data_IF_377848815235
#
_entry.id   IF_377848815235
#
_cell.length_a   1.000
_cell.length_b   1.000
_cell.length_c   1.000
_cell.angle_alpha   90.00
_cell.angle_beta   90.00
_cell.angle_gamma   90.00
#
_symmetry.space_group_name_H-M   'P 1'
#
loop_
_entity.id
_entity.type
_entity.pdbx_description
1 polymer ?
#
# COMPACT_ATOMS: atom_id res chain seq x y z
N UNK A 1 -0.79 -12.79 8.75
CA UNK A 1 -0.13 -13.21 7.77
C UNK A 1 -0.88 -14.79 7.82
N UNK A 2 -1.71 -14.63 6.18
CA UNK A 2 -2.26 -15.50 5.52
C UNK A 2 -1.06 -16.57 4.36
N UNK A 3 -0.37 -17.78 5.00
CA UNK A 3 0.22 -18.38 4.06
C UNK A 3 -0.81 -19.18 3.05
N UNK A 4 -1.12 -18.57 1.55
CA UNK A 4 -1.92 -19.15 1.02
C UNK A 4 -1.18 -20.59 0.30
N UNK A 5 -1.71 -21.39 0.81
CA UNK A 5 -1.42 -22.88 0.05
C UNK A 5 -2.96 -23.10 -0.23
N UNK A 6 -3.36 -23.22 -1.28
CA UNK A 6 -4.66 -23.68 -1.90
C UNK A 6 -5.07 -24.70 -1.53
N UNK A 7 -5.99 -23.68 -0.77
CA UNK A 7 -7.21 -24.85 0.00
C UNK A 7 -8.17 -24.14 0.76
N UNK A 8 -9.66 -24.04 -0.52
CA UNK A 8 -10.72 -23.65 -0.01
C UNK A 8 -11.46 -23.80 1.48
N UNK A 9 -11.13 -23.49 2.42
CA UNK A 9 -12.12 -23.36 4.16
C UNK A 9 -11.97 -22.02 4.27
N UNK A 10 -13.51 -21.27 4.56
CA UNK A 10 -14.10 -20.16 4.89
C UNK A 10 -13.63 -20.32 6.34
N UNK A 11 -12.79 -19.52 7.54
CA UNK A 11 -13.03 -19.07 8.67
C UNK A 11 -14.43 -18.17 8.43
N UNK A 12 -15.42 -18.73 9.50
CA UNK A 12 -16.20 -17.69 9.73
C UNK A 12 -15.75 -16.96 10.56
N UNK A 13 -15.63 -15.56 11.15
CA UNK A 13 -15.91 -14.48 12.08
C UNK A 13 -17.23 -13.94 11.84
N UNK A 14 -18.10 -13.69 13.17
CA UNK A 14 -19.16 -13.36 13.36
C UNK A 14 -19.39 -12.21 12.89
N UNK A 15 -20.49 -12.17 11.82
CA UNK A 15 -21.06 -11.11 10.93
C UNK A 15 -22.38 -11.07 11.65
N UNK A 16 -22.63 -9.58 12.18
CA UNK A 16 -24.17 -9.19 13.04
C UNK A 16 -24.66 -9.09 11.62
N UNK A 17 -26.13 -9.80 11.89
CA UNK A 17 -26.86 -9.45 10.51
C UNK A 17 -27.87 -7.95 11.22
N UNK A 18 -28.89 -7.74 10.12
CA UNK A 18 -29.36 -6.30 9.89
C UNK A 18 -31.16 -6.90 10.66
N UNK A 19 -31.34 -5.91 11.48
CA UNK A 19 -33.01 -5.92 11.81
C UNK A 19 -33.91 -4.74 10.79
N UNK A 20 -34.78 -4.62 10.81
CA UNK A 20 -35.66 -4.40 9.92
C UNK A 20 -36.05 -2.58 9.62
N UNK A 21 -35.98 -2.38 10.71
CA UNK A 21 -36.38 -0.59 10.90
C UNK A 21 -35.70 0.40 10.56
N UNK A 22 -34.81 0.99 10.91
CA UNK A 22 -34.08 1.99 10.92
C UNK A 22 -32.29 1.88 9.73
N UNK A 23 -33.20 1.50 9.18
CA UNK A 23 -31.59 0.69 7.60
C UNK A 23 -30.91 1.36 7.10
N UNK A 24 -31.16 2.96 6.60
CA UNK A 24 -30.32 3.22 5.86
C UNK A 24 -28.95 4.24 6.59
N UNK A 25 -29.53 5.13 7.32
CA UNK A 25 -28.33 6.01 8.14
C UNK A 25 -27.79 4.92 8.83
N UNK A 26 -28.05 3.65 9.09
CA UNK A 26 -27.42 2.56 10.36
C UNK A 26 -26.11 1.86 8.99
N UNK A 27 -26.35 1.76 7.97
CA UNK A 27 -25.88 1.68 7.06
C UNK A 27 -24.49 2.19 6.69
N UNK A 28 -24.73 3.30 6.44
CA UNK A 28 -23.95 4.52 6.10
C UNK A 28 -22.77 4.80 7.33
N UNK A 29 -23.26 4.79 8.42
CA UNK A 29 -22.48 4.72 9.77
C UNK A 29 -21.66 3.51 10.34
N UNK A 30 -22.22 2.40 9.72
CA UNK A 30 -21.32 0.71 10.18
C UNK A 30 -20.60 0.94 8.82
N UNK A 31 -20.16 1.49 7.71
CA UNK A 31 -19.54 1.84 6.51
C UNK A 31 -18.45 2.49 7.03
N UNK A 32 -18.45 3.30 7.78
CA UNK A 32 -18.19 4.59 8.43
C UNK A 32 -16.96 3.96 9.36
N UNK A 33 -17.35 3.41 10.18
CA UNK A 33 -16.72 2.58 11.69
C UNK A 33 -16.09 1.71 10.91
N UNK A 34 -16.50 1.22 9.91
CA UNK A 34 -15.60 -0.47 9.78
C UNK A 34 -14.42 0.22 8.74
N UNK A 35 -14.44 1.49 8.28
CA UNK A 35 -13.22 2.24 7.77
C UNK A 35 -12.22 3.14 8.61
N UNK A 36 -13.17 3.56 9.86
CA UNK A 36 -12.30 3.85 10.90
C UNK A 36 -11.48 2.74 11.71
N UNK A 37 -12.06 1.87 11.48
CA UNK A 37 -11.25 0.37 12.17
C UNK A 37 -10.07 0.34 10.92
N UNK A 38 -10.08 0.27 10.23
CA UNK A 38 -9.63 -0.05 8.52
C UNK A 38 -7.90 1.15 8.95
N UNK A 39 -8.48 2.16 8.62
CA UNK A 39 -7.86 3.42 9.04
C UNK A 39 -7.27 4.06 10.36
N UNK A 40 -7.33 3.00 11.40
CA UNK A 40 -6.78 3.05 12.86
C UNK A 40 -5.63 2.19 12.89
N UNK A 41 -4.52 2.19 14.36
CA UNK A 41 -3.91 1.56 14.74
C UNK A 41 -4.96 0.36 14.79
N UNK A 42 -4.46 -1.23 14.29
CA UNK A 42 -5.77 -1.85 14.33
C UNK A 42 -4.78 -3.32 15.50
N UNK A 43 -3.84 -2.80 15.86
CA UNK A 43 -2.98 -4.19 16.37
C UNK A 43 -2.12 -3.06 17.74
N UNK A 44 -2.23 -3.77 18.98
CA UNK A 44 -1.27 -3.05 19.95
C UNK A 44 0.31 -3.25 19.07
N UNK A 45 0.72 -2.57 18.96
CA UNK A 45 2.12 -2.48 18.49
C UNK A 45 3.14 -3.43 18.91
N UNK A 46 3.72 -4.43 18.47
CA UNK A 46 4.63 -5.49 18.84
C UNK A 46 5.74 -4.64 19.73
N UNK A 47 6.22 -3.56 19.43
CA UNK A 47 7.22 -2.64 20.43
C UNK A 47 6.89 -0.83 20.59
N UNK A 48 6.17 -0.93 21.19
CA UNK A 48 6.11 0.38 21.82
C UNK A 48 6.71 1.12 22.04
N UNK A 49 7.84 1.29 22.37
CA UNK A 49 9.65 1.90 22.38
C UNK A 49 9.73 2.46 21.18
N UNK A 50 9.77 1.38 20.01
CA UNK A 50 9.92 1.92 18.74
C UNK A 50 9.27 2.82 18.03
N UNK A 51 7.43 2.37 18.36
CA UNK A 51 6.78 3.43 17.96
C UNK A 51 7.04 5.34 18.35
N UNK A 52 7.15 5.44 19.75
CA UNK A 52 7.38 6.66 20.38
C UNK A 52 8.75 7.13 20.11
N UNK A 53 9.47 6.47 20.14
CA UNK A 53 10.75 6.83 19.27
C UNK A 53 11.03 7.53 18.47
N UNK A 54 9.87 6.88 17.26
CA UNK A 54 9.88 7.07 15.62
C UNK A 54 9.27 8.61 15.72
N UNK A 55 7.93 8.40 16.53
CA UNK A 55 7.11 9.93 16.70
C UNK A 55 7.48 10.75 17.30
N UNK A 56 8.52 10.58 17.89
CA UNK A 56 9.29 11.88 18.73
C UNK A 56 10.47 12.27 17.36
N UNK A 57 11.16 11.19 17.24
CA UNK A 57 12.21 11.62 16.50
C UNK A 57 11.66 12.68 14.81
N UNK A 58 9.98 12.09 14.47
CA UNK A 58 9.48 12.65 13.28
C UNK A 58 9.02 14.14 13.89
N UNK A 59 8.39 14.35 15.00
CA UNK A 59 7.71 15.40 15.55
C UNK A 59 9.21 16.57 15.46
N UNK A 60 10.39 16.13 16.15
CA UNK A 60 11.53 16.92 16.32
C UNK A 60 12.12 17.17 14.97
N UNK A 61 12.16 16.44 13.80
CA UNK A 61 12.57 17.21 12.51
C UNK A 61 11.76 17.78 12.08
N UNK A 62 10.67 17.72 12.08
CA UNK A 62 9.17 18.32 11.45
C UNK A 62 9.05 19.57 11.90
N UNK A 63 9.50 19.95 13.12
CA UNK A 63 9.65 21.09 13.86
C UNK A 63 10.69 22.22 13.73
N UNK A 64 11.90 21.77 12.62
CA UNK A 64 12.82 22.39 12.03
C UNK A 64 12.19 23.32 10.65
N UNK A 65 13.46 24.27 10.13
CA UNK A 65 12.97 24.53 8.88
C UNK A 65 13.62 23.77 8.16
N UNK A 66 12.80 23.69 6.81
CA UNK A 66 13.32 23.06 5.90
C UNK A 66 14.78 23.96 4.98
N UNK A 67 15.55 22.49 5.03
CA UNK A 67 17.26 22.96 4.59
C UNK A 67 17.45 22.60 2.86
N UNK A 68 15.90 22.07 2.34
CA UNK A 68 16.33 22.40 1.12
C UNK A 68 15.82 23.71 -0.02
N UNK A 69 16.27 23.31 -1.26
CA UNK A 69 16.11 24.09 -2.44
C UNK A 69 15.42 23.69 -3.23
N UNK A 70 14.48 23.15 -3.17
CA UNK A 70 13.23 22.59 -3.86
C UNK A 70 12.76 24.28 -5.07
N UNK A 71 12.77 23.74 -5.91
CA UNK A 71 12.33 24.71 -6.96
C UNK A 71 10.89 25.33 -7.09
N UNK A 72 10.83 26.43 -6.95
CA UNK A 72 9.40 26.76 -7.10
C UNK A 72 8.55 26.20 -8.47
N UNK A 73 6.63 25.79 -8.52
CA UNK A 73 6.02 25.41 -9.38
C UNK A 73 5.68 26.48 -10.74
N UNK A 74 5.91 26.31 -11.78
CA UNK A 74 5.92 26.89 -12.76
C UNK A 74 4.84 27.10 -13.42
N UNK A 75 4.82 28.70 -13.96
CA UNK A 75 3.10 28.51 -14.31
C UNK A 75 3.13 27.88 -15.51
N UNK A 76 3.87 27.14 -16.50
CA UNK A 76 3.54 26.30 -17.76
C UNK A 76 3.63 24.89 -16.97
N UNK A 77 4.47 24.60 -16.17
CA UNK A 77 3.86 22.90 -15.50
C UNK A 77 2.86 23.30 -14.60
N UNK A 78 2.18 24.07 -14.58
CA UNK A 78 0.60 24.29 -14.11
C UNK A 78 -0.35 24.17 -15.41
N UNK A 79 -0.12 24.93 -16.15
CA UNK A 79 -0.99 25.02 -17.43
C UNK A 79 -0.87 23.50 -18.21
N UNK A 80 -0.03 22.65 -17.78
CA UNK A 80 0.51 21.55 -18.91
C UNK A 80 -0.28 20.71 -17.89
N UNK A 81 -0.66 20.47 -16.23
CA UNK A 81 -1.27 19.83 -16.20
C UNK A 81 -2.75 19.93 -15.69
N UNK A 82 -2.93 20.82 -15.80
CA UNK A 82 -4.50 21.83 -15.94
C UNK A 82 -5.10 21.19 -17.31
N UNK A 83 -4.29 20.98 -18.65
CA UNK A 83 -5.06 20.59 -19.85
C UNK A 83 -5.49 19.02 -19.57
N UNK A 84 -4.55 18.21 -18.72
CA UNK A 84 -4.40 16.77 -18.64
C UNK A 84 -5.39 16.20 -17.99
N UNK A 85 -5.97 17.38 -17.19
CA UNK A 85 -7.14 17.23 -16.21
C UNK A 85 -8.64 16.64 -16.61
N UNK A 86 -9.09 15.68 -16.16
CA UNK A 86 -10.50 14.94 -16.79
C UNK A 86 -11.15 15.11 -15.54
N UNK A 87 -12.34 16.45 -15.15
CA UNK A 87 -13.29 16.34 -14.07
C UNK A 87 -14.85 16.15 -14.29
N UNK A 88 -14.66 15.02 -14.29
CA UNK A 88 -16.35 14.28 -14.69
C UNK A 88 -16.94 14.01 -13.33
N UNK A 89 -16.21 14.09 -12.20
CA UNK A 89 -16.85 13.66 -10.87
C UNK A 89 -16.99 14.41 -9.65
N UNK A 90 -18.19 15.35 -8.76
CA UNK A 90 -17.32 16.05 -7.81
C UNK A 90 -16.98 15.24 -6.03
N UNK A 91 -16.04 16.14 -6.03
CA UNK A 91 -15.64 14.88 -4.38
C UNK A 91 -16.61 14.31 -3.43
N UNK A 92 -16.23 13.22 -3.50
CA UNK A 92 -17.15 12.21 -2.49
C UNK A 92 -16.30 10.75 -2.43
N UNK A 93 -16.83 10.44 -1.26
CA UNK A 93 -16.15 8.92 -0.62
C UNK A 93 -17.63 8.32 -1.41
N UNK A 94 -17.25 7.30 -2.54
CA UNK A 94 -18.07 6.70 -3.06
C UNK A 94 -17.59 5.38 -2.84
N UNK A 95 -18.78 4.45 -2.23
CA UNK A 95 -18.17 2.74 -2.44
C UNK A 95 -18.49 2.12 -3.80
N UNK A 96 -17.12 1.60 -4.19
CA UNK A 96 -17.43 0.54 -5.09
C UNK A 96 -17.81 -0.70 -4.73
N UNK A 97 -18.41 -1.21 -5.38
CA UNK A 97 -18.79 -2.88 -4.69
C UNK A 97 -18.30 -4.10 -5.43
N UNK A 98 -17.35 -4.82 -4.36
CA UNK A 98 -16.73 -5.81 -5.12
C UNK A 98 -17.56 -7.12 -5.67
N UNK A 99 -16.85 -6.99 -6.77
CA UNK A 99 -17.66 -8.52 -7.53
C UNK A 99 -18.05 -10.03 -6.58
N UNK A 100 -19.40 -10.13 -6.89
CA UNK A 100 -19.99 -11.84 -6.19
C UNK A 100 -19.82 -11.66 -4.34
N UNK A 101 -19.91 -10.51 -3.83
CA UNK A 101 -19.88 -10.01 -2.79
C UNK A 101 -21.28 -9.21 -2.52
N UNK A 102 -21.77 -9.34 -1.13
CA UNK A 102 -23.37 -8.90 -0.86
C UNK A 102 -22.98 -7.65 -0.39
N UNK A 103 -24.19 -7.04 -0.51
CA UNK A 103 -24.17 -5.57 -0.56
C UNK A 103 -24.55 -5.14 0.84
N UNK A 104 -25.30 -5.50 1.47
CA UNK A 104 -25.12 -5.28 2.97
C UNK A 104 -24.29 -5.18 3.82
N UNK A 105 -22.58 -5.92 3.73
CA UNK A 105 -21.94 -6.18 4.51
C UNK A 105 -20.49 -4.88 4.07
N UNK A 106 -20.19 -4.07 5.05
CA UNK A 106 -18.96 -2.90 4.50
C UNK A 106 -17.84 -3.29 4.15
N UNK A 107 -17.44 -4.93 4.16
CA UNK A 107 -16.30 -5.37 3.65
C UNK A 107 -16.46 -5.49 2.08
N UNK A 108 -17.85 -5.68 1.52
CA UNK A 108 -17.71 -5.76 0.01
C UNK A 108 -17.65 -4.09 -0.47
N UNK A 109 -17.54 -3.12 0.07
CA UNK A 109 -17.26 -2.05 -0.80
C UNK A 109 -15.65 -1.82 -1.10
N UNK A 110 -15.05 -0.83 -1.85
CA UNK A 110 -13.80 0.09 -1.86
C UNK A 110 -14.00 1.28 -1.82
N UNK A 111 -13.69 1.95 -0.50
CA UNK A 111 -13.70 3.35 -0.42
C UNK A 111 -12.36 3.92 -1.23
N UNK A 112 -13.40 4.54 -2.40
CA UNK A 112 -12.74 5.74 -3.87
C UNK A 112 -13.08 6.69 -3.08
N UNK A 113 -11.71 7.59 -2.50
CA UNK A 113 -11.65 9.33 -2.85
C UNK A 113 -11.62 9.94 -3.85
N UNK A 114 -12.70 10.61 -4.02
CA UNK A 114 -13.00 11.42 -5.42
C UNK A 114 -12.31 12.98 -4.77
N UNK A 115 -11.44 13.09 -5.79
CA UNK A 115 -10.89 14.21 -5.15
C UNK A 115 -11.57 15.52 -6.40
N UNK A 116 -11.65 17.26 -5.64
CA UNK A 116 -12.06 18.37 -6.21
C UNK A 116 -11.09 18.16 -7.52
N UNK A 117 -11.35 18.96 -9.17
CA UNK A 117 -10.43 19.67 -9.60
C UNK A 117 -9.15 19.64 -9.35
N UNK A 118 -9.20 20.66 -7.91
CA UNK A 118 -8.07 21.88 -7.72
C UNK A 118 -7.36 20.22 -6.92
N UNK A 119 -7.75 19.17 -5.79
CA UNK A 119 -7.28 18.04 -5.51
C UNK A 119 -6.71 17.61 -6.34
N UNK A 120 -6.90 17.16 -7.99
CA UNK A 120 -6.19 16.46 -8.70
C UNK A 120 -4.85 16.94 -9.44
N UNK A 121 -5.31 18.63 -9.45
CA UNK A 121 -3.88 19.20 -9.90
C UNK A 121 -3.14 18.95 -9.15
N UNK A 122 -2.93 19.41 -7.48
CA UNK A 122 -2.63 19.26 -6.69
C UNK A 122 -1.54 17.91 -6.28
N UNK A 123 -2.33 17.09 -6.57
CA UNK A 123 -1.77 15.62 -6.35
C UNK A 123 -1.24 14.92 -7.41
N UNK A 124 -1.14 15.92 -8.82
CA UNK A 124 -0.36 15.77 -9.75
C UNK A 124 1.14 16.54 -9.79
N UNK A 125 1.03 17.60 -9.48
CA UNK A 125 2.03 18.51 -8.87
C UNK A 125 3.07 17.54 -8.11
N UNK A 126 2.28 17.85 -6.94
CA UNK A 126 2.79 16.44 -6.21
C UNK A 126 3.81 15.16 -6.59
N UNK A 127 2.74 14.58 -7.32
CA UNK A 127 3.55 13.12 -7.68
C UNK A 127 4.78 13.63 -8.69
N UNK A 128 4.57 14.58 -9.18
CA UNK A 128 5.68 14.69 -9.77
C UNK A 128 7.08 15.45 -9.43
N UNK A 129 6.62 16.58 -8.50
CA UNK A 129 7.61 16.52 -7.36
C UNK A 129 8.20 15.34 -6.54
N UNK A 130 7.56 14.67 -6.30
CA UNK A 130 7.59 13.31 -5.47
C UNK A 130 8.42 12.60 -6.03
N UNK A 131 8.38 12.02 -7.25
CA UNK A 131 8.70 10.81 -8.05
C UNK A 131 10.47 11.19 -8.71
N UNK A 132 10.69 12.38 -9.21
CA UNK A 132 12.04 12.49 -9.65
C UNK A 132 13.23 12.39 -8.27
N UNK A 133 13.12 12.57 -7.17
CA UNK A 133 13.78 12.30 -6.16
C UNK A 133 14.12 10.62 -5.80
N UNK A 134 12.96 10.00 -5.87
CA UNK A 134 12.34 8.73 -5.42
C UNK A 134 13.11 7.66 -6.54
N UNK A 135 12.64 7.82 -7.75
CA UNK A 135 12.92 7.46 -9.27
C UNK A 135 14.03 7.34 -9.78
N UNK A 136 14.23 8.91 -10.02
CA UNK A 136 15.50 9.39 -10.14
C UNK A 136 16.56 8.59 -9.73
N UNK A 137 17.09 8.67 -8.23
CA UNK A 137 18.08 8.62 -7.73
C UNK A 137 17.62 6.81 -7.39
N UNK A 138 17.05 6.34 -7.76
CA UNK A 138 17.19 4.52 -7.80
C UNK A 138 16.47 4.26 -6.16
N UNK A 139 15.81 4.89 -5.60
CA UNK A 139 14.96 4.65 -4.26
C UNK A 139 14.68 3.89 -3.94
N UNK A 140 14.33 3.08 -5.35
CA UNK A 140 12.82 2.60 -5.00
C UNK A 140 13.48 1.10 -5.21
N UNK A 141 13.06 0.04 -4.70
CA UNK A 141 13.97 -1.40 -4.72
C UNK A 141 12.81 -1.65 -6.41
N UNK A 142 14.29 -2.45 -7.34
CA UNK A 142 14.12 -2.80 -8.30
C UNK A 142 13.38 -3.77 -8.81
N UNK A 143 13.06 -4.67 -7.64
CA UNK A 143 11.56 -5.83 -7.80
C UNK A 143 10.22 -4.77 -7.77
N UNK A 144 10.35 -3.67 -7.12
CA UNK A 144 8.55 -2.95 -6.95
C UNK A 144 8.45 -2.62 -8.52
N UNK A 145 7.64 -3.02 -9.07
CA UNK A 145 6.78 -2.89 -10.71
C UNK A 145 5.82 -1.65 -10.46
N UNK A 146 4.98 -1.92 -9.28
CA UNK A 146 3.89 -1.31 -9.09
C UNK A 146 3.89 0.12 -8.89
N UNK A 147 3.23 0.94 -9.30
CA UNK A 147 3.24 2.59 -9.84
C UNK A 147 5.01 2.85 -9.88
N UNK A 148 6.22 2.38 -10.35
CA UNK A 148 6.89 2.37 -10.94
C UNK A 148 6.65 3.39 -13.04
N UNK A 149 7.05 4.24 -13.36
CA UNK A 149 7.24 4.21 -14.74
C UNK A 149 7.73 3.11 -16.15
N UNK A 150 7.61 2.76 -16.82
CA UNK A 150 8.20 1.78 -17.41
C UNK A 150 8.06 0.47 -17.11
N UNK A 151 7.49 0.33 -16.15
CA UNK A 151 7.16 -0.97 -15.55
C UNK A 151 5.47 -1.66 -15.67
N UNK A 152 4.99 -2.81 -15.14
CA UNK A 152 3.91 -2.91 -15.39
C UNK A 152 3.49 -5.11 -14.75
N UNK A 153 2.60 -4.77 -14.42
CA UNK A 153 1.71 -5.88 -14.21
C UNK A 153 2.54 -7.28 -15.11
N UNK A 154 1.79 -7.08 -15.85
CA UNK A 154 2.38 -8.22 -17.55
C UNK A 154 3.82 -8.24 -17.58
N UNK A 155 4.92 -7.71 -17.26
CA UNK A 155 6.08 -7.38 -17.01
C UNK A 155 6.87 -8.70 -15.52
N UNK A 156 6.36 -7.89 -14.56
CA UNK A 156 6.14 -8.64 -13.57
C UNK A 156 5.91 -10.03 -13.59
N UNK A 157 5.19 -10.54 -14.03
CA UNK A 157 4.60 -11.80 -14.24
C UNK A 157 5.67 -12.87 -15.43
N UNK A 158 6.02 -11.75 -16.18
CA UNK A 158 7.22 -12.43 -17.81
C UNK A 158 7.88 -12.98 -16.90
N UNK A 159 8.79 -12.16 -15.69
CA UNK A 159 10.25 -12.20 -15.01
C UNK A 159 9.27 -13.82 -14.10
N UNK A 160 8.32 -13.99 -13.73
CA UNK A 160 8.18 -15.49 -13.20
C UNK A 160 8.15 -16.11 -14.10
N UNK A 161 7.42 -16.20 -15.07
CA UNK A 161 7.01 -16.97 -16.18
C UNK A 161 8.04 -17.58 -16.60
N UNK A 162 9.22 -16.53 -17.27
CA UNK A 162 10.70 -16.85 -17.56
C UNK A 162 11.26 -17.56 -16.37
N UNK A 163 11.27 -17.30 -15.21
CA UNK A 163 12.58 -17.91 -14.30
C UNK A 163 11.59 -19.32 -13.59
N UNK A 164 10.20 -19.66 -13.93
CA UNK A 164 9.82 -21.04 -14.31
C UNK A 164 9.88 -22.15 -15.03
N UNK A 165 9.91 -21.62 -16.48
CA UNK A 165 10.37 -22.31 -18.10
C UNK A 165 11.96 -22.33 -17.49
N UNK A 166 12.80 -21.37 -17.14
CA UNK A 166 14.38 -21.95 -16.75
C UNK A 166 14.31 -23.27 -15.43
N UNK A 167 13.17 -23.10 -14.81
CA UNK A 167 13.77 -24.12 -13.58
C UNK A 167 12.98 -25.43 -14.39
N UNK A 168 12.23 -25.47 -15.37
CA UNK A 168 11.89 -26.53 -15.73
C UNK A 168 13.25 -27.09 -16.83
N UNK A 169 13.52 -26.29 -17.38
CA UNK A 169 14.83 -26.43 -17.96
C UNK A 169 15.68 -27.26 -17.47
N UNK A 170 16.09 -26.89 -16.84
CA UNK A 170 17.05 -27.44 -15.67
C UNK A 170 17.14 -28.30 -14.95
N UNK A 171 16.09 -28.86 -14.75
CA UNK A 171 15.46 -29.87 -13.73
C UNK A 171 15.21 -29.56 -12.19
N UNK A 172 14.84 -28.50 -12.44
CA UNK A 172 14.29 -27.94 -11.17
C UNK A 172 12.84 -27.53 -10.84
N UNK A 173 12.48 -27.49 -9.86
CA UNK A 173 10.88 -27.71 -9.58
C UNK A 173 11.16 -26.34 -8.61
N UNK A 174 10.14 -24.61 -9.39
CA UNK A 174 9.99 -23.91 -9.00
C UNK A 174 9.01 -23.86 -8.19
N UNK A 175 8.91 -23.07 -7.15
CA UNK A 175 7.97 -22.63 -6.05
C UNK A 175 8.22 -21.32 -5.94
N UNK A 176 6.37 -21.05 -5.46
CA UNK A 176 6.52 -19.59 -5.43
C UNK A 176 5.14 -19.18 -4.10
N UNK A 177 5.09 -18.49 -3.24
CA UNK A 177 4.93 -17.98 -2.25
C UNK A 177 4.33 -16.49 -2.54
N UNK A 178 2.87 -16.13 -2.53
CA UNK A 178 2.29 -15.26 -2.46
C UNK A 178 1.96 -14.54 -1.33
N UNK A 179 2.01 -13.31 -0.96
CA UNK A 179 1.70 -12.91 0.11
C UNK A 179 0.35 -11.47 -0.05
N UNK A 180 -0.26 -11.65 0.75
CA UNK A 180 -1.83 -10.85 0.45
C UNK A 180 -1.54 -9.62 1.67
N UNK A 181 -1.07 -8.33 1.41
CA UNK A 181 -1.27 -7.59 2.69
C UNK A 181 -2.83 -6.74 2.83
N UNK A 182 -3.82 -7.46 3.68
CA UNK A 182 -4.60 -7.05 3.59
C UNK A 182 -5.12 -5.64 3.98
N UNK A 183 -5.63 -4.83 3.65
CA UNK A 183 -5.99 -3.57 3.47
C UNK A 183 -4.91 -2.74 3.17
N UNK A 184 -3.87 -2.63 3.10
CA UNK A 184 -2.33 -2.64 2.51
C UNK A 184 -2.39 -0.33 2.82
N UNK A 185 -3.60 -0.14 1.59
CA UNK A 185 -3.09 1.45 1.93
C UNK A 185 -3.71 2.35 2.71
N UNK A 186 -4.73 1.61 3.13
CA UNK A 186 -5.71 2.25 4.58
C UNK A 186 -4.99 2.35 5.85
N UNK A 187 -4.01 1.09 5.89
CA UNK A 187 -3.00 0.43 6.92
C UNK A 187 -1.71 1.27 7.35
N UNK A 188 -1.59 2.38 6.26
CA UNK A 188 -0.24 2.74 6.25
C UNK A 188 -0.29 3.76 7.55
N UNK A 189 0.82 3.43 8.03
CA UNK A 189 0.78 4.70 9.72
C UNK A 189 2.06 5.62 9.40
N UNK A 190 1.15 6.38 9.30
CA UNK A 190 1.43 8.33 8.73
C UNK A 190 2.89 8.34 9.36
N UNK A 191 3.66 8.67 11.00
CA UNK A 191 4.84 8.88 11.34
C UNK A 191 5.61 7.60 10.82
N UNK A 192 5.19 6.77 11.12
CA UNK A 192 6.74 5.63 9.88
C UNK A 192 6.67 6.05 8.93
N UNK A 193 5.79 6.55 7.64
CA UNK A 193 6.00 6.83 6.39
C UNK A 193 6.45 7.98 6.75
N UNK A 194 6.30 9.18 7.05
CA UNK A 194 7.34 10.20 7.26
C UNK A 194 8.42 9.49 7.60
N UNK A 195 8.90 9.59 8.38
CA UNK A 195 10.54 9.01 9.04
C UNK A 195 11.07 8.06 7.98
N UNK A 196 10.54 7.33 7.26
CA UNK A 196 11.09 6.51 6.23
C UNK A 196 11.25 7.70 4.90
N UNK A 197 10.44 8.77 4.55
CA UNK A 197 10.47 9.44 3.36
C UNK A 197 12.03 10.52 4.04
N UNK A 198 12.33 10.77 5.10
CA UNK A 198 13.63 11.49 5.98
C UNK A 198 14.67 10.30 5.27
N UNK A 199 14.36 8.99 5.76
CA UNK A 199 15.67 8.09 6.00
C UNK A 199 16.01 7.92 4.26
N UNK A 200 14.58 8.13 3.07
CA UNK A 200 15.20 8.11 1.53
C UNK A 200 15.47 9.37 1.12
N UNK A 201 16.03 10.47 2.38
CA UNK A 201 16.76 11.93 1.70
C UNK A 201 15.33 12.12 0.44
N UNK A 202 14.25 12.36 0.92
CA UNK A 202 13.37 13.10 0.06
C UNK A 202 12.87 14.50 0.40
N UNK A 203 13.46 15.71 -0.02
CA UNK A 203 13.39 16.52 0.46
C UNK A 203 12.20 17.01 1.75
N UNK A 204 12.66 18.00 2.64
CA UNK A 204 11.92 18.14 4.08
C UNK A 204 10.54 19.17 3.29
N UNK A 205 10.44 19.98 2.33
CA UNK A 205 9.55 20.99 1.98
C UNK A 205 8.23 19.59 1.48
N UNK A 206 8.83 18.36 0.67
CA UNK A 206 8.08 17.43 0.47
C UNK A 206 7.71 16.48 1.24
N UNK A 207 7.98 16.34 2.09
CA UNK A 207 7.85 15.56 3.56
C UNK A 207 6.79 16.38 4.28
N UNK A 208 6.84 17.86 4.37
CA UNK A 208 6.21 18.42 5.42
C UNK A 208 4.46 18.65 4.26
N UNK A 209 4.86 18.96 2.96
CA UNK A 209 3.80 18.93 2.22
C UNK A 209 2.80 17.40 2.16
N UNK A 210 3.44 16.70 2.44
CA UNK A 210 3.08 15.15 2.33
C UNK A 210 2.26 15.22 3.78
N UNK A 211 3.20 15.04 5.21
CA UNK A 211 2.68 14.94 6.15
C UNK A 211 1.44 16.34 6.85
N UNK A 212 1.39 17.55 6.21
CA UNK A 212 0.00 18.22 6.36
C UNK A 212 -1.04 17.53 5.21
N UNK A 213 -0.92 17.15 4.25
CA UNK A 213 -1.71 16.66 3.35
C UNK A 213 -2.05 15.53 4.05
N UNK A 214 -1.62 14.38 4.53
CA UNK A 214 -2.27 13.44 5.55
C UNK A 214 -2.90 13.76 6.70
N UNK A 215 -2.59 14.39 7.63
CA UNK A 215 -3.07 15.57 8.50
C UNK A 215 -4.40 15.88 8.55
N UNK A 216 -5.42 15.69 9.44
CA UNK A 216 -6.24 15.98 9.59
C UNK A 216 -7.48 15.69 8.65
N UNK A 217 -7.20 14.78 7.77
CA UNK A 217 -7.98 14.55 6.70
C UNK A 217 -9.37 13.43 7.37
N UNK A 218 -10.43 14.00 6.81
CA UNK A 218 -11.73 13.51 7.51
C UNK A 218 -12.65 13.20 6.43
N UNK A 219 -12.94 11.71 6.37
CA UNK A 219 -13.78 11.20 5.77
C UNK A 219 -15.53 11.17 5.67
N UNK A 220 -16.64 10.75 5.28
CA UNK A 220 -17.92 10.91 5.53
C UNK A 220 -18.33 9.57 4.47
N UNK A 221 -18.95 8.72 4.84
CA UNK A 221 -19.61 7.75 3.83
C UNK A 221 -20.80 8.07 3.19
N UNK A 222 -21.39 8.42 1.78
CA UNK A 222 -22.41 8.29 1.52
C UNK A 222 -23.15 6.59 0.94
N UNK A 223 -24.00 7.03 1.16
CA UNK A 223 -25.05 5.00 1.29
C UNK A 223 -26.11 5.75 0.56
N UNK A 224 -26.74 5.45 -0.47
CA UNK A 224 -27.96 6.17 -1.21
C UNK A 224 -27.93 7.72 -1.12
N UNK A 225 -29.04 8.29 -0.36
CA UNK A 225 -29.01 9.76 0.01
C UNK A 225 -28.98 10.00 1.37
N UNK A 226 -28.20 9.22 2.06
CA UNK A 226 -27.87 9.30 3.23
C UNK A 226 -25.95 9.30 3.71
N UNK A 227 -25.43 10.28 4.43
CA UNK A 227 -24.42 10.51 5.13
C UNK A 227 -24.36 9.68 6.06
N UNK A 228 -23.07 9.24 6.82
CA UNK A 228 -22.26 8.87 8.11
C UNK A 228 -21.86 10.54 8.68
N UNK A 229 -21.84 10.22 9.78
CA UNK A 229 -21.04 11.35 10.74
C UNK A 229 -19.48 11.52 9.66
N UNK A 230 -18.81 12.31 10.32
CA UNK A 230 -17.52 12.64 9.97
C UNK A 230 -16.48 12.01 10.87
N UNK A 231 -15.49 10.98 9.93
CA UNK A 231 -14.52 10.41 10.68
C UNK A 231 -13.03 10.59 10.70
N UNK A 232 -12.42 10.71 11.54
CA UNK A 232 -10.98 11.39 11.39
C UNK A 232 -10.42 10.20 10.87
N UNK A 233 -9.54 10.25 9.40
CA UNK A 233 -8.45 9.56 9.10
C UNK A 233 -7.01 9.28 9.94
N UNK A 234 -6.60 8.37 10.77
CA UNK A 234 -5.54 8.27 11.65
C UNK A 234 -4.62 7.51 10.91
N UNK A 235 -4.55 6.41 9.87
CA UNK A 235 -4.07 5.93 9.20
C UNK A 235 -4.24 6.08 7.87
N UNK A 236 -3.42 5.30 6.91
CA UNK A 236 -3.22 5.15 5.19
C UNK A 236 -3.41 6.29 4.64
N UNK A 237 -2.88 5.97 3.19
CA UNK A 237 -2.51 6.66 1.98
C UNK A 237 -3.71 6.65 0.57
N UNK A 238 -4.14 7.60 0.01
CA UNK A 238 -5.36 7.08 -0.36
C UNK A 238 -4.86 6.69 -1.74
N UNK A 239 -5.89 5.08 -1.85
CA UNK A 239 -5.73 4.09 -3.06
C UNK A 239 -6.74 4.93 -4.48
N UNK A 240 -5.67 4.68 -5.30
CA UNK A 240 -6.29 5.07 -6.58
C UNK A 240 -5.79 6.70 -6.79
N UNK A 241 -4.86 7.00 -5.84
CA UNK A 241 -4.67 8.82 -5.96
C UNK A 241 -2.92 8.28 -6.81
N UNK A 242 -2.76 9.25 -7.29
CA UNK A 242 -1.24 9.66 -7.99
C UNK A 242 -0.26 9.35 -7.25
N UNK A 243 -0.66 9.87 -5.55
CA UNK A 243 0.06 9.38 -4.35
C UNK A 243 0.14 8.07 -4.61
N UNK A 244 -0.07 7.41 -4.83
CA UNK A 244 0.34 5.78 -4.76
C UNK A 244 1.28 4.92 -4.76
N UNK A 245 2.19 5.89 -5.14
CA UNK A 245 3.97 5.92 -4.70
C UNK A 245 4.12 5.95 -3.18
N UNK A 246 3.33 6.73 -2.41
CA UNK A 246 3.96 6.56 -1.12
C UNK A 246 3.42 5.25 -0.35
N UNK A 247 2.94 4.62 -1.19
CA UNK A 247 3.02 3.39 -0.60
C UNK A 247 4.04 2.82 -0.98
N UNK A 248 4.67 2.63 -2.43
CA UNK A 248 6.36 1.98 -1.93
C UNK A 248 7.33 2.47 -1.99
N UNK A 249 7.27 3.54 -1.22
CA UNK A 249 8.02 4.00 -0.63
C UNK A 249 8.07 3.94 1.08
N UNK A 250 6.95 3.44 1.42
CA UNK A 250 6.74 3.43 2.76
C UNK A 250 6.93 1.27 2.87
N UNK A 251 6.97 0.58 2.24
CA UNK A 251 7.40 -0.94 1.74
C UNK A 251 8.96 -0.97 1.10
N UNK A 252 9.66 0.27 0.84
CA UNK A 252 10.88 -0.23 0.06
C UNK A 252 11.84 -0.89 1.03
N UNK A 253 12.13 -1.04 2.47
CA UNK A 253 12.80 -1.44 3.42
C UNK A 253 12.48 -3.13 3.07
N UNK A 254 11.41 -3.80 2.50
CA UNK A 254 10.96 -4.73 1.97
C UNK A 254 12.43 -5.90 2.17
N UNK A 255 12.73 -6.67 3.12
CA UNK A 255 13.85 -7.71 3.07
C UNK A 255 13.94 -8.60 1.75
N UNK A 256 15.33 -8.09 1.28
CA UNK A 256 15.76 -8.71 -0.16
C UNK A 256 16.45 -10.22 0.11
N UNK A 257 16.12 -11.41 -0.17
CA UNK A 257 16.49 -13.04 0.27
C UNK A 257 17.68 -13.28 -0.80
N UNK A 258 18.36 -12.28 -0.65
CA UNK A 258 19.70 -12.45 -2.07
C UNK A 258 20.43 -13.22 -1.64
N UNK A 259 20.63 -14.07 -0.48
CA UNK A 259 21.72 -15.14 -0.01
C UNK A 259 21.03 -16.65 -0.56
N UNK A 260 20.02 -16.69 -0.64
CA UNK A 260 18.87 -17.98 -0.53
C UNK A 260 18.34 -18.51 -2.20
N UNK A 261 18.63 -17.73 -3.15
CA UNK A 261 18.43 -18.04 -4.44
C UNK A 261 17.07 -17.53 -4.16
N UNK A 262 16.33 -17.17 -3.69
CA UNK A 262 14.67 -16.59 -3.38
C UNK A 262 14.68 -14.80 -4.06
N UNK A 263 13.88 -15.59 -5.21
CA UNK A 263 13.69 -13.97 -6.23
C UNK A 263 12.51 -13.54 -5.38
N UNK A 264 12.60 -11.97 -5.21
CA UNK A 264 11.03 -11.21 -4.57
C UNK A 264 10.94 -10.27 -6.05
N UNK A 265 9.28 -10.56 -5.91
CA UNK A 265 8.46 -9.65 -7.10
C UNK A 265 7.36 -8.90 -6.10
N UNK A 266 7.46 -7.62 -6.40
CA UNK A 266 6.25 -7.22 -5.64
C UNK A 266 6.01 -6.12 -6.85
N UNK A 267 4.44 -6.34 -6.65
CA UNK A 267 3.31 -4.82 -7.19
C UNK A 267 2.31 -4.11 -6.26
N UNK A 268 2.70 -2.74 -6.23
CA UNK A 268 2.39 -2.50 -5.37
C UNK A 268 1.88 -3.28 -3.79
N UNK A 269 0.61 -3.46 -3.36
CA UNK A 269 1.14 -4.41 -1.96
C UNK A 269 0.77 -6.05 -2.62
N UNK A 270 0.58 -6.36 -3.68
CA UNK A 270 1.07 -7.98 -4.04
C UNK A 270 2.64 -7.76 -3.96
N UNK A 271 3.09 -8.98 -3.59
CA UNK A 271 4.05 -9.60 -3.19
C UNK A 271 4.31 -11.06 -3.21
N UNK A 272 5.27 -11.55 -4.04
CA UNK A 272 5.75 -12.57 -4.69
C UNK A 272 7.04 -13.07 -3.67
N UNK A 273 7.17 -14.41 -3.39
CA UNK A 273 8.25 -14.72 -3.19
C UNK A 273 8.86 -15.96 -3.64
N UNK A 274 9.57 -16.56 -5.10
CA UNK A 274 9.94 -17.41 -5.30
C UNK A 274 11.61 -17.80 -5.89
N UNK A 275 11.52 -19.27 -5.74
CA UNK A 275 12.59 -19.81 -5.80
C UNK A 275 12.57 -21.34 -6.56
N UNK A 276 13.65 -22.11 -6.94
CA UNK A 276 14.04 -23.42 -7.05
C UNK A 276 14.55 -24.59 -6.44
N UNK A 277 14.12 -25.90 -6.19
CA UNK A 277 14.04 -26.90 -5.57
C UNK A 277 14.43 -27.49 -6.30
N UNK A 278 15.71 -28.24 -6.09
CA UNK A 278 16.79 -29.44 -6.92
C UNK A 278 15.73 -30.71 -6.41
N UNK A 279 15.29 -31.27 -8.34
CA UNK A 279 14.68 -32.81 -8.30
C UNK A 279 15.40 -33.80 -7.70
N UNK A 280 15.79 -34.25 -6.71
CA UNK A 280 16.23 -35.35 -5.98
C UNK A 280 17.47 -35.43 -4.89
N UNK A 281 17.04 -34.72 -4.17
CA UNK A 281 18.31 -34.71 -2.78
C UNK A 281 17.73 -35.54 -1.85
N UNK A 282 18.31 -36.89 -1.79
CA UNK A 282 17.79 -37.79 -0.58
C UNK A 282 18.44 -37.07 0.45
N UNK A 283 17.33 -36.83 1.76
CA UNK A 283 17.33 -36.88 3.09
C UNK A 283 18.06 -37.55 3.93
N UNK A 284 19.15 -38.30 3.76
CA UNK A 284 20.39 -38.75 4.78
C UNK A 284 21.14 -38.54 4.80
N UNK A 285 20.69 -38.06 6.62
CA UNK A 285 22.62 -37.89 6.86
C UNK A 285 23.12 -38.95 7.15
N UNK A 286 24.49 -38.92 6.93
CA UNK A 286 25.44 -40.47 6.84
C UNK A 286 25.78 -39.89 7.82
N UNK A 287 25.37 -41.52 8.20
CA UNK A 287 26.08 -42.14 9.76
C UNK A 287 27.35 -42.40 9.69
N UNK A 288 28.30 -41.81 11.09
CA UNK A 288 29.69 -41.77 11.17
C UNK A 288 30.01 -43.15 10.91
N UNK A 289 31.10 -43.78 10.42
CA UNK A 289 31.50 -45.17 10.17
C UNK A 289 32.02 -45.71 12.06
N UNK A 290 31.48 -47.07 12.29
CA UNK A 290 32.09 -47.59 13.31
C UNK A 290 33.50 -47.91 13.31
N UNK A 291 34.03 -47.39 14.01
CA UNK A 291 35.40 -47.92 13.95
C UNK A 291 35.74 -48.90 14.75
N UNK A 292 36.31 -49.81 14.30
CA UNK A 292 36.84 -51.48 15.24
C UNK A 292 38.01 -50.72 15.89
#
# INVERSE_FOLDING_TARGET
>A
MRVGATSWRKLNHPTKRFEHGHRRRGVAECLADSRETQCSHASPPHDIAHISRIEEEVLQKTSLEPKDDLAPVSLSEVQTLVKSLNTRKAPELDGIHKPGKTRDLPASYRPISLLSGLGKLFEKILKTRFSDPLLGKGLVIDEQFGFRPAHSCPQQVLRLVKYVSEGFETERSPVAVFFDVAKAFDRVWHAGLIYKLYSLQVPDRLIFIIQNYLANKHFTFRHERTHSTRRLIRAGVPQGSTLSLLYSAYTNDVPRPSSSGVQLALFADDTALFTEIGIGAPDSPSSPPEGH
#
